data_IF_908498170225
#
_entry.id   IF_908498170225
#
_cell.length_a   1.000
_cell.length_b   1.000
_cell.length_c   1.000
_cell.angle_alpha   90.00
_cell.angle_beta   90.00
_cell.angle_gamma   90.00
#
_symmetry.space_group_name_H-M   'P 1'
#
loop_
_entity.id
_entity.type
_entity.pdbx_description
1 polymer ?
#
# COMPACT_ATOMS: atom_id res chain seq x y z
N UNK A 1 -5.77 0.08 -8.02
CA UNK A 1 -7.26 1.17 -8.19
C UNK A 1 -8.32 0.97 -8.86
N UNK A 2 -9.06 1.29 -8.11
CA UNK A 2 -10.67 1.02 -8.19
C UNK A 2 -11.37 1.77 -8.18
N UNK A 3 -12.48 2.24 -8.51
CA UNK A 3 -13.03 3.70 -8.85
C UNK A 3 -14.38 3.13 -8.77
N UNK A 4 -15.58 3.60 -7.84
CA UNK A 4 -16.81 3.25 -7.67
C UNK A 4 -17.40 4.98 -7.74
N UNK A 5 -17.49 5.00 -8.51
CA UNK A 5 -18.46 5.99 -8.87
C UNK A 5 -19.68 6.26 -7.97
N UNK A 6 -20.98 5.89 -8.27
CA UNK A 6 -22.06 5.83 -7.30
C UNK A 6 -21.86 5.33 -6.20
N UNK A 7 -20.91 5.54 -5.09
CA UNK A 7 -20.91 5.60 -3.91
C UNK A 7 -19.60 6.33 -3.77
N UNK A 8 -18.82 7.42 -4.63
CA UNK A 8 -18.00 8.76 -4.47
C UNK A 8 -16.86 8.42 -3.56
N UNK A 9 -16.17 7.10 -4.52
CA UNK A 9 -15.26 6.25 -3.54
C UNK A 9 -14.26 6.10 -4.11
N UNK A 10 -12.92 5.74 -4.23
CA UNK A 10 -12.06 5.71 -4.55
C UNK A 10 -10.56 4.84 -3.62
N UNK A 11 -10.66 3.92 -3.99
CA UNK A 11 -9.42 2.74 -3.36
C UNK A 11 -8.39 2.76 -4.05
N UNK A 12 -7.05 3.86 -3.21
CA UNK A 12 -6.02 3.29 -3.63
C UNK A 12 -4.78 2.15 -3.06
N UNK A 13 -4.40 1.76 -4.64
CA UNK A 13 -3.71 0.38 -3.83
C UNK A 13 -2.23 0.49 -3.79
N UNK A 14 -2.12 0.44 -2.20
CA UNK A 14 -0.80 0.70 -1.44
C UNK A 14 -0.21 -0.52 -1.70
N UNK A 15 1.00 -0.46 -2.50
CA UNK A 15 1.69 -1.85 -2.44
C UNK A 15 2.01 -2.36 -1.06
N UNK A 16 2.02 -3.77 -0.78
CA UNK A 16 1.92 -4.43 0.06
C UNK A 16 1.29 -4.63 1.47
N UNK A 17 0.00 -3.66 1.06
CA UNK A 17 -1.42 -3.89 2.20
C UNK A 17 -2.24 -4.63 1.68
N UNK A 18 -2.52 -5.83 0.98
CA UNK A 18 -3.22 -6.48 1.17
C UNK A 18 -4.18 -6.15 -0.62
N UNK A 19 -3.71 -5.14 -1.09
CA UNK A 19 -4.31 -4.58 -2.41
C UNK A 19 -5.08 -5.58 -3.53
N UNK A 20 -3.82 -6.33 -3.66
CA UNK A 20 -4.41 -7.70 -4.54
C UNK A 20 -6.01 -8.48 -4.37
N UNK A 21 -5.88 -8.82 -3.01
CA UNK A 21 -6.81 -9.46 -2.29
C UNK A 21 -8.63 -8.76 -2.61
N UNK A 22 -8.10 -7.41 -2.17
CA UNK A 22 -9.37 -6.42 -2.82
C UNK A 22 -9.48 -6.39 -3.77
N UNK A 23 -8.30 -6.04 -4.87
CA UNK A 23 -8.56 -6.19 -6.00
C UNK A 23 -9.58 -7.17 -6.92
N UNK A 24 -9.51 -8.49 -5.96
CA UNK A 24 -9.78 -9.84 -6.54
C UNK A 24 -11.58 -9.57 -5.95
N UNK A 25 -11.29 -9.25 -4.56
CA UNK A 25 -12.96 -9.16 -4.39
C UNK A 25 -13.62 -8.19 -4.89
N UNK A 26 -13.41 -6.99 -5.19
CA UNK A 26 -14.01 -6.05 -5.61
C UNK A 26 -14.15 -5.50 -6.99
N UNK A 27 -13.38 -5.65 -7.50
CA UNK A 27 -13.08 -5.33 -8.77
C UNK A 27 -14.11 -5.87 -9.93
N UNK A 28 -15.04 -6.54 -9.16
CA UNK A 28 -16.52 -6.91 -10.50
C UNK A 28 -17.03 -6.07 -10.25
N UNK A 29 -17.32 -5.12 -8.95
CA UNK A 29 -18.18 -4.34 -8.09
C UNK A 29 -18.04 -2.60 -8.61
N UNK A 30 -16.29 -2.64 -9.10
CA UNK A 30 -16.19 -1.25 -9.61
C UNK A 30 -16.63 -0.82 -10.97
N UNK A 31 -17.01 0.71 -10.86
CA UNK A 31 -16.95 1.02 -12.43
C UNK A 31 -15.74 1.68 -13.04
N UNK A 32 -14.59 1.42 -12.30
CA UNK A 32 -13.28 1.79 -13.10
C UNK A 32 -12.21 0.78 -12.30
N UNK A 33 -11.68 0.15 -13.30
CA UNK A 33 -10.04 -0.34 -12.95
C UNK A 33 -8.94 0.09 -13.35
N UNK A 34 -7.87 0.41 -12.44
CA UNK A 34 -6.16 0.26 -12.86
C UNK A 34 -5.57 -0.82 -12.47
N UNK A 35 -5.48 -2.12 -13.47
CA UNK A 35 -4.52 -3.24 -12.66
C UNK A 35 -3.90 -3.20 -13.15
N UNK A 36 -3.19 -2.60 -14.96
CA UNK A 36 -1.93 -2.57 -15.34
C UNK A 36 -1.56 -1.53 -16.62
N UNK A 37 -0.12 -1.10 -16.06
CA UNK A 37 1.09 -1.74 -15.73
C UNK A 37 0.75 -1.49 -14.22
N UNK A 38 1.91 -2.24 -13.37
CA UNK A 38 2.05 -1.75 -11.51
C UNK A 38 1.84 -0.39 -11.24
N UNK A 39 2.77 0.53 -11.91
CA UNK A 39 2.52 2.16 -12.32
C UNK A 39 0.94 2.63 -11.68
N UNK A 40 0.48 1.91 -12.82
CA UNK A 40 -0.56 2.08 -12.89
C UNK A 40 -2.32 1.72 -11.41
N UNK A 41 -1.82 0.47 -11.07
CA UNK A 41 -2.64 -0.04 -9.89
C UNK A 41 -1.87 0.63 -8.68
N UNK A 42 -0.82 0.97 -8.84
CA UNK A 42 0.03 1.26 -7.56
C UNK A 42 -0.15 2.84 -7.63
N UNK A 43 -1.20 3.78 -7.69
CA UNK A 43 -0.69 5.03 -8.30
C UNK A 43 -0.67 5.66 -7.23
N UNK A 44 0.23 6.51 -6.80
CA UNK A 44 0.34 7.43 -5.45
C UNK A 44 -0.79 8.70 -5.27
N UNK A 45 -1.01 8.99 -4.38
CA UNK A 45 -2.18 9.77 -4.10
C UNK A 45 -1.75 11.24 -4.52
N UNK A 46 -0.70 11.97 -4.88
CA UNK A 46 -0.60 13.00 -5.57
C UNK A 46 -0.19 13.05 -7.22
N UNK A 47 -0.22 11.56 -7.46
CA UNK A 47 -0.78 11.54 -9.39
C UNK A 47 -2.34 11.76 -9.33
N UNK A 48 -2.95 10.50 -8.61
CA UNK A 48 -4.56 10.28 -7.95
C UNK A 48 -4.96 12.42 -8.35
N UNK A 49 -4.70 12.37 -7.42
CA UNK A 49 -5.16 14.04 -7.36
C UNK A 49 -5.00 14.59 -8.59
N UNK A 50 -3.28 14.81 -8.93
CA UNK A 50 -3.03 15.06 -10.26
C UNK A 50 -4.09 15.19 -11.67
N UNK A 51 -4.11 13.99 -12.13
CA UNK A 51 -4.70 13.20 -13.16
C UNK A 51 -6.24 12.29 -12.91
N UNK A 52 -6.33 11.99 -11.69
CA UNK A 52 -7.81 11.08 -11.92
C UNK A 52 -8.80 12.07 -11.38
N UNK A 53 -8.37 12.29 -10.11
CA UNK A 53 -9.18 13.04 -9.28
C UNK A 53 -10.07 14.67 -10.33
N UNK A 54 -9.57 15.36 -10.96
CA UNK A 54 -10.12 16.33 -11.95
C UNK A 54 -11.23 15.57 -12.79
N UNK A 55 -10.65 14.22 -13.75
CA UNK A 55 -11.38 14.02 -14.45
C UNK A 55 -12.75 13.26 -13.61
N UNK A 56 -12.56 12.62 -12.47
CA UNK A 56 -13.69 12.09 -11.74
C UNK A 56 -14.65 13.48 -11.34
N UNK A 57 -14.18 14.48 -10.92
CA UNK A 57 -14.90 14.95 -10.45
C UNK A 57 -15.52 16.53 -11.53
N UNK A 58 -15.42 16.29 -12.74
CA UNK A 58 -16.12 16.78 -14.04
C UNK A 58 -17.04 16.05 -14.45
N UNK A 59 -16.70 14.84 -14.71
CA UNK A 59 -17.95 13.72 -15.00
C UNK A 59 -18.86 13.39 -13.80
N UNK A 60 -18.94 13.50 -12.75
CA UNK A 60 -19.60 12.80 -11.41
C UNK A 60 -20.02 14.09 -10.92
N UNK A 61 -20.06 15.56 -11.50
CA UNK A 61 -19.60 16.78 -10.02
C UNK A 61 -19.35 16.64 -8.78
N UNK A 62 -18.90 15.44 -7.88
CA UNK A 62 -18.85 15.55 -7.00
C UNK A 62 -17.03 14.90 -6.78
N UNK A 63 -16.69 15.46 -5.65
CA UNK A 63 -15.15 15.06 -5.14
C UNK A 63 -14.71 13.96 -4.00
N UNK A 64 -14.46 12.79 -5.13
CA UNK A 64 -14.63 11.30 -4.61
C UNK A 64 -13.76 11.40 -3.85
N UNK A 65 -14.33 10.62 -2.41
CA UNK A 65 -13.40 9.87 -1.04
C UNK A 65 -12.76 9.14 -1.50
N UNK A 66 -11.22 9.37 -0.93
CA UNK A 66 -10.13 8.30 -0.99
C UNK A 66 -10.17 7.36 0.07
N UNK A 67 -10.00 6.07 -0.39
CA UNK A 67 -9.44 5.08 0.71
C UNK A 67 -8.29 4.42 0.58
N UNK A 68 -7.52 4.41 1.39
CA UNK A 68 -6.27 3.22 1.47
C UNK A 68 -5.74 2.42 2.89
N UNK A 69 -4.80 1.72 2.65
CA UNK A 69 -4.66 0.62 3.69
C UNK A 69 -2.86 1.25 3.81
N UNK A 70 -2.70 1.25 5.04
CA UNK A 70 -1.42 1.63 5.28
C UNK A 70 -1.19 0.36 6.87
N UNK A 71 0.59 -0.01 6.46
CA UNK A 71 0.55 -1.67 7.13
C UNK A 71 1.75 -0.66 7.80
N UNK A 72 1.98 -1.21 9.42
CA UNK A 72 2.86 -1.39 10.43
C UNK A 72 4.28 -1.10 9.32
N UNK A 73 5.24 -0.12 9.53
CA UNK A 73 6.16 0.12 8.30
C UNK A 73 7.24 -0.96 8.53
N UNK A 74 7.87 -1.74 9.85
CA UNK A 74 8.95 -2.76 9.58
C UNK A 74 7.71 -4.35 9.30
N UNK A 75 6.86 -4.47 9.01
CA UNK A 75 6.02 -5.65 8.87
C UNK A 75 5.97 -5.32 7.34
N UNK A 76 5.66 -3.79 6.66
CA UNK A 76 5.81 -4.10 5.38
C UNK A 76 7.08 -3.87 4.47
N UNK A 77 8.43 -3.51 4.98
CA UNK A 77 9.67 -4.02 4.73
C UNK A 77 9.79 -5.32 4.48
N UNK A 78 9.20 -5.98 5.90
CA UNK A 78 9.13 -7.59 5.72
C UNK A 78 8.62 -8.41 4.67
N UNK A 79 7.45 -7.33 4.21
CA UNK A 79 6.80 -8.10 3.14
C UNK A 79 7.21 -7.97 2.00
N UNK A 80 7.73 -6.92 1.82
CA UNK A 80 8.80 -6.27 0.21
C UNK A 80 10.27 -7.42 0.16
N UNK A 81 10.93 -7.78 1.25
CA UNK A 81 12.11 -8.69 1.92
C UNK A 81 11.23 -9.91 1.18
N UNK A 82 10.11 -10.26 1.59
CA UNK A 82 10.05 -11.57 1.74
C UNK A 82 9.16 -11.98 -0.24
N UNK A 83 8.79 -10.72 -0.93
CA UNK A 83 8.10 -10.99 -2.25
C UNK A 83 9.44 -11.14 -3.16
N UNK A 84 10.26 -10.03 -2.56
CA UNK A 84 11.58 -10.14 -3.77
C UNK A 84 12.45 -11.50 -3.22
N UNK A 85 12.68 -12.27 -2.09
CA UNK A 85 13.04 -13.45 -2.24
C UNK A 85 12.14 -14.88 -2.59
N UNK A 86 10.88 -14.19 -3.62
CA UNK A 86 10.49 -15.45 -4.63
C UNK A 86 11.07 -16.30 -5.96
N UNK A 87 11.25 -17.31 -5.89
CA UNK A 87 12.08 -17.76 -7.52
C UNK A 87 11.84 -17.25 -7.96
N UNK A 88 10.63 -16.63 -8.59
CA UNK A 88 10.12 -16.00 -10.00
C UNK A 88 11.13 -14.42 -9.45
N UNK A 89 11.65 -13.95 -8.98
CA UNK A 89 12.54 -12.87 -8.66
C UNK A 89 14.10 -13.13 -8.69
N UNK A 90 14.43 -14.17 -8.78
CA UNK A 90 15.46 -14.71 -8.01
C UNK A 90 16.77 -14.39 -9.15
N UNK A 91 16.73 -14.14 -10.12
CA UNK A 91 17.69 -13.61 -10.92
C UNK A 91 17.48 -12.13 -11.40
N UNK A 92 16.30 -11.60 -10.98
CA UNK A 92 16.47 -10.08 -11.01
C UNK A 92 17.17 -9.23 -9.72
N UNK A 93 17.73 -7.79 -10.50
CA UNK A 93 18.49 -7.04 -9.77
C UNK A 93 17.64 -6.98 -8.08
N UNK A 94 16.47 -6.75 -8.25
CA UNK A 94 15.56 -6.86 -6.86
C UNK A 94 15.42 -7.98 -6.07
N UNK A 95 15.89 -8.75 -6.31
CA UNK A 95 16.36 -9.82 -5.71
C UNK A 95 16.68 -10.02 -4.43
N UNK A 96 16.32 -10.48 -3.22
CA UNK A 96 16.76 -10.70 -1.50
C UNK A 96 16.78 -12.21 -1.45
N UNK A 97 17.18 -13.16 -2.19
CA UNK A 97 17.19 -14.30 -1.92
C UNK A 97 18.64 -14.73 -1.32
N UNK A 98 19.64 -13.89 -1.70
CA UNK A 98 21.15 -14.07 -1.17
C UNK A 98 21.22 -12.72 0.26
N UNK A 99 20.21 -12.43 0.41
CA UNK A 99 20.77 -11.59 1.40
C UNK A 99 20.13 -11.46 3.25
N UNK A 100 20.16 -11.04 4.14
CA UNK A 100 19.14 -11.37 5.44
C UNK A 100 18.36 -10.20 5.26
N UNK A 101 17.35 -10.29 6.06
CA UNK A 101 16.87 -8.94 6.62
C UNK A 101 16.89 -7.54 7.10
N UNK A 102 18.09 -8.07 8.10
CA UNK A 102 19.11 -7.00 8.49
C UNK A 102 19.60 -5.96 7.00
N UNK A 103 20.60 -6.90 6.46
CA UNK A 103 21.43 -6.06 5.28
C UNK A 103 19.59 -5.28 4.59
N UNK A 104 19.30 -5.84 4.00
CA UNK A 104 17.81 -5.40 3.59
C UNK A 104 17.26 -3.74 3.90
N UNK A 105 16.93 -4.10 5.37
CA UNK A 105 16.73 -2.79 6.05
C UNK A 105 17.69 -1.76 6.07
N UNK A 106 19.03 -1.92 6.60
CA UNK A 106 20.32 -1.34 6.16
C UNK A 106 20.16 -0.35 5.31
N UNK A 107 19.93 -1.17 4.13
CA UNK A 107 20.42 -0.42 2.59
C UNK A 107 18.83 0.01 2.37
N UNK A 108 17.66 0.13 2.49
CA UNK A 108 16.69 0.65 2.79
C UNK A 108 16.42 2.05 3.24
N UNK A 109 17.50 2.38 4.22
CA UNK A 109 17.60 3.25 5.02
C UNK A 109 19.03 4.25 4.38
N UNK A 110 19.49 3.45 3.25
CA UNK A 110 20.75 4.68 2.39
C UNK A 110 20.29 5.40 1.79
N UNK A 111 20.76 6.61 1.54
CA UNK A 111 20.53 7.85 0.57
C UNK A 111 20.61 7.32 -0.81
N UNK A 112 21.56 6.23 -1.17
CA UNK A 112 20.91 5.59 -2.23
C UNK A 112 20.91 3.79 -2.20
N UNK A 113 19.84 3.65 -2.71
CA UNK A 113 19.52 2.16 -2.09
C UNK A 113 19.78 1.07 -3.26
N UNK A 114 20.28 0.33 -2.96
CA UNK A 114 20.57 -0.52 -4.41
C UNK A 114 19.20 -1.31 -4.64
N UNK A 115 19.20 -1.67 -5.77
CA UNK A 115 17.66 -2.44 -6.47
C UNK A 115 16.93 -2.83 -5.65
N UNK A 116 17.15 -3.65 -5.17
CA UNK A 116 16.89 -4.70 -3.99
C UNK A 116 16.21 -3.96 -3.11
N UNK A 117 16.68 -2.91 -2.37
CA UNK A 117 16.09 -2.30 -1.26
C UNK A 117 15.26 -0.98 -1.62
N UNK A 118 14.84 -0.61 -2.98
CA UNK A 118 14.39 0.57 -3.68
C UNK A 118 12.49 0.57 -3.38
N UNK A 119 12.40 0.25 -2.00
CA UNK A 119 11.19 0.04 -1.81
C UNK A 119 10.16 1.66 -1.81
N UNK A 120 10.77 2.75 -1.60
CA UNK A 120 9.95 3.96 -1.21
C UNK A 120 9.34 3.42 0.23
N UNK A 121 8.37 4.47 0.35
CA UNK A 121 7.72 4.67 1.91
C UNK A 121 6.48 5.20 1.29
N UNK A 122 5.56 4.35 2.25
CA UNK A 122 3.90 4.74 2.54
C UNK A 122 3.69 5.89 2.70
N UNK A 123 3.97 6.60 3.44
CA UNK A 123 3.89 8.65 3.85
C UNK A 123 3.95 9.32 2.27
N UNK A 124 5.44 8.79 1.52
CA UNK A 124 5.57 9.34 0.11
C UNK A 124 3.99 9.23 -0.66
N UNK A 125 3.74 7.88 -0.74
CA UNK A 125 2.52 7.24 -1.14
C UNK A 125 1.35 7.95 -1.12
N UNK A 126 0.96 8.29 0.02
CA UNK A 126 -0.19 8.93 0.50
C UNK A 126 0.21 10.20 0.83
N UNK A 127 1.04 10.84 0.18
CA UNK A 127 1.44 12.17 0.50
C UNK A 127 0.05 12.78 -0.86
N UNK A 128 -0.42 13.96 -0.51
CA UNK A 128 -1.33 14.21 -1.50
C UNK A 128 -0.42 15.46 -2.46
N UNK A 129 0.59 15.86 -2.42
CA UNK A 129 0.68 16.37 -3.33
C UNK A 129 0.57 17.65 -2.95
N UNK A 130 0.91 19.07 -3.61
CA UNK A 130 1.03 20.19 -3.76
C UNK A 130 -0.93 20.76 -4.44
N UNK A 131 -1.37 19.85 -5.01
CA UNK A 131 -2.87 19.80 -5.31
C UNK A 131 -3.71 19.00 -4.87
N UNK A 132 -4.82 18.81 -4.44
CA UNK A 132 -5.84 18.17 -4.03
C UNK A 132 -6.00 17.53 -2.51
N UNK A 133 -6.76 17.07 -1.90
CA UNK A 133 -6.80 16.73 -0.35
C UNK A 133 -6.02 15.37 -0.26
N UNK A 134 -6.20 15.50 1.30
CA UNK A 134 -5.51 14.60 1.62
C UNK A 134 -6.43 13.00 1.90
N UNK A 135 -5.68 11.78 2.15
CA UNK A 135 -6.56 10.26 1.82
C UNK A 135 -7.60 10.78 2.95
N UNK A 136 -8.80 10.49 2.62
CA UNK A 136 -10.58 10.60 3.60
C UNK A 136 -10.33 9.31 4.34
N UNK A 137 -10.25 8.11 3.83
CA UNK A 137 -10.19 6.82 4.83
C UNK A 137 -8.88 6.35 4.67
N UNK A 138 -8.39 6.18 5.58
CA UNK A 138 -6.91 5.36 5.82
C UNK A 138 -7.23 4.50 7.04
N UNK A 139 -7.34 3.06 7.03
CA UNK A 139 -6.64 1.83 7.54
C UNK A 139 -5.63 1.19 8.04
N UNK A 140 -5.25 0.51 9.00
CA UNK A 140 -3.87 -0.01 9.32
C UNK A 140 -4.60 -1.44 8.50
N UNK A 141 -3.52 -1.67 8.01
CA UNK A 141 -4.09 -3.33 7.05
C UNK A 141 -4.06 -4.13 8.32
N UNK A 142 -3.29 -4.07 9.64
CA UNK A 142 -3.18 -4.97 10.77
C UNK A 142 -5.35 -5.13 11.10
N UNK A 143 -5.57 -4.42 11.07
CA UNK A 143 -7.56 -3.93 11.50
C UNK A 143 -7.83 -4.51 10.03
N UNK A 144 -7.79 -5.36 8.97
CA UNK A 144 -8.26 -5.50 7.65
C UNK A 144 -10.12 -5.59 8.25
N UNK A 145 -10.33 -6.37 9.34
CA UNK A 145 -11.98 -6.65 9.49
C UNK A 145 -12.34 -5.04 9.66
N UNK A 146 -11.90 -3.96 9.83
CA UNK A 146 -12.27 -2.87 10.46
C UNK A 146 -12.46 -2.18 9.28
N UNK A 147 -11.70 -2.66 7.80
CA UNK A 147 -11.38 -1.80 6.78
C UNK A 147 -12.67 -2.30 6.02
N UNK A 148 -12.57 -3.72 5.98
CA UNK A 148 -13.40 -4.91 5.32
C UNK A 148 -15.24 -4.46 5.52
N UNK A 149 -15.29 -3.82 7.30
CA UNK A 149 -16.81 -4.01 7.40
C UNK A 149 -16.93 -2.69 6.83
N UNK A 150 -16.21 -1.42 6.98
CA UNK A 150 -16.12 -0.21 6.39
C UNK A 150 -16.47 -0.09 4.93
N UNK A 151 -15.91 -0.93 4.04
CA UNK A 151 -15.88 -1.26 2.40
C UNK A 151 -17.42 -1.81 2.26
N UNK A 152 -17.70 -2.52 2.93
CA UNK A 152 -19.17 -3.48 2.90
C UNK A 152 -20.12 -2.60 3.20
N UNK A 153 -20.66 -1.87 4.33
CA UNK A 153 -21.53 -0.36 4.58
C UNK A 153 -21.28 0.26 3.33
N UNK A 154 -20.14 1.00 2.81
CA UNK A 154 -20.13 1.89 2.30
C UNK A 154 -20.45 1.74 0.83
N UNK A 155 -20.27 0.27 0.44
CA UNK A 155 -20.24 -0.10 -1.05
C UNK A 155 -21.85 -0.78 -0.74
N UNK A 156 -22.25 -0.92 0.00
CA UNK A 156 -24.06 -2.21 -0.22
C UNK A 156 -23.58 -3.34 -0.27
N UNK A 157 -22.50 -4.30 0.16
CA UNK A 157 -21.90 -5.77 0.03
C UNK A 157 -21.62 -6.41 0.65
N UNK A 158 -21.51 -7.39 0.62
CA UNK A 158 -20.81 -8.27 1.66
C UNK A 158 -19.63 -8.70 0.73
N UNK A 159 -18.71 -8.52 1.58
CA UNK A 159 -16.97 -8.67 1.59
C UNK A 159 -16.89 -10.22 1.59
N UNK A 160 -16.07 -10.88 0.80
CA UNK A 160 -15.76 -12.26 1.34
C UNK A 160 -14.02 -11.92 0.58
N UNK A 161 -13.02 -12.03 1.73
CA UNK A 161 -11.96 -11.57 0.93
C UNK A 161 -10.83 -12.52 0.52
N UNK A 162 -10.25 -13.53 -0.31
CA UNK A 162 -9.49 -14.45 0.01
C UNK A 162 -8.03 -14.31 0.41
N UNK A 163 -7.74 -14.91 0.88
CA UNK A 163 -6.52 -15.08 1.56
C UNK A 163 -5.44 -15.72 0.60
N UNK A 164 -4.76 -14.35 0.18
CA UNK A 164 -3.63 -14.39 -1.17
C UNK A 164 -2.44 -14.05 -0.78
N UNK A 165 -1.44 -14.63 -1.03
CA UNK A 165 0.01 -14.17 -1.14
C UNK A 165 0.57 -14.62 0.63
N UNK A 166 -0.02 -15.40 1.06
CA UNK A 166 1.18 -15.76 2.45
C UNK A 166 2.28 -16.57 1.85
N UNK A 167 3.25 -15.60 2.41
CA UNK A 167 4.52 -16.07 1.54
C UNK A 167 5.08 -17.27 2.80
N UNK A 168 5.42 -18.48 2.26
CA UNK A 168 5.58 -19.19 3.28
C UNK A 168 7.63 -19.40 3.26
N UNK A 169 8.22 -18.34 3.56
CA UNK A 169 9.38 -17.86 3.61
C UNK A 169 9.52 -17.70 5.17
N UNK A 170 10.53 -18.11 5.75
CA UNK A 170 10.55 -18.50 7.41
C UNK A 170 10.55 -17.34 8.46
N UNK A 171 11.33 -17.77 9.25
CA UNK A 171 11.52 -16.44 9.96
C UNK A 171 12.48 -15.17 9.31
N UNK A 172 11.87 -13.78 9.58
CA UNK A 172 13.11 -12.64 8.75
C UNK A 172 13.44 -11.81 10.29
N UNK A 173 14.00 -12.40 11.09
CA UNK A 173 14.51 -11.39 12.11
C UNK A 173 15.20 -10.22 12.17
N UNK A 174 14.94 -9.24 13.17
CA UNK A 174 15.45 -8.23 12.77
C UNK A 174 16.55 -7.81 13.74
N UNK A 175 17.34 -7.29 13.87
CA UNK A 175 18.50 -6.74 15.18
C UNK A 175 17.60 -5.62 15.82
N UNK A 176 17.26 -5.71 17.36
CA UNK A 176 16.46 -4.52 17.83
C UNK A 176 17.52 -3.32 17.60
N UNK A 177 18.35 -2.84 18.07
CA UNK A 177 19.33 -1.89 17.42
C UNK A 177 18.67 -0.94 16.39
N UNK A 178 18.82 -1.86 15.50
CA UNK A 178 18.88 -1.81 13.71
C UNK A 178 17.02 -1.37 13.51
N UNK A 179 16.00 -2.14 14.34
CA UNK A 179 14.74 -1.55 14.53
C UNK A 179 14.46 -0.18 15.15
N UNK A 180 15.13 -0.19 15.67
CA UNK A 180 15.38 1.17 17.01
C UNK A 180 15.41 2.34 15.68
N UNK A 181 17.04 2.32 15.05
CA UNK A 181 17.66 3.32 13.70
C UNK A 181 16.10 3.36 13.17
N UNK A 182 15.67 2.64 12.72
CA UNK A 182 14.80 2.44 11.50
C UNK A 182 13.67 3.25 11.69
N UNK A 183 13.23 3.13 13.04
CA UNK A 183 12.11 3.72 14.12
C UNK A 183 12.16 4.99 13.94
N UNK A 184 13.63 5.38 14.04
CA UNK A 184 13.94 7.12 14.70
C UNK A 184 14.15 7.48 13.41
N UNK A 185 14.63 7.08 12.07
CA UNK A 185 14.61 7.67 11.25
C UNK A 185 13.02 7.73 10.54
N UNK A 186 12.40 6.90 10.42
CA UNK A 186 11.06 6.90 9.50
C UNK A 186 9.76 7.25 10.53
N UNK A 187 10.26 7.66 11.75
CA UNK A 187 8.82 8.30 12.69
C UNK A 187 8.12 8.54 12.18
N UNK A 188 7.81 9.44 11.27
CA UNK A 188 6.81 9.78 10.48
C UNK A 188 5.76 9.04 9.59
N UNK A 189 6.62 7.84 9.16
CA UNK A 189 5.50 6.85 9.33
C UNK A 189 5.10 6.13 9.79
N UNK A 190 5.41 5.29 11.16
CA UNK A 190 5.09 5.29 12.15
C UNK A 190 3.75 5.85 12.57
N UNK A 191 4.37 7.38 12.52
CA UNK A 191 3.17 8.33 13.24
C UNK A 191 1.65 8.27 12.15
N UNK A 192 2.07 8.38 10.89
CA UNK A 192 1.21 7.92 9.99
C UNK A 192 0.34 6.09 10.43
N UNK A 193 1.20 5.36 10.47
CA UNK A 193 0.33 4.61 10.33
C UNK A 193 -0.34 4.17 11.95
N UNK A 194 -0.24 5.06 12.93
CA UNK A 194 -0.64 5.14 14.59
C UNK A 194 -2.23 6.07 13.99
N UNK A 195 -2.21 6.68 13.29
CA UNK A 195 -2.76 7.85 13.35
C UNK A 195 -4.07 7.42 12.23
N UNK A 196 -3.91 6.37 11.53
CA UNK A 196 -4.71 5.36 10.66
C UNK A 196 -5.70 4.78 11.39
N UNK A 197 -7.41 5.02 10.88
CA UNK A 197 -8.28 5.04 12.00
C UNK A 197 -8.36 3.90 12.72
N UNK A 198 -8.74 3.44 13.90
CA UNK A 198 -8.63 2.45 14.50
C UNK A 198 -10.29 2.22 14.67
#
# INVERSE_FOLDING_TARGET
MLIFSRYNLVLLAVPKTGSTALEVALGQEADGRFGNPPEMKHLPLYRYNRFVRPLLQLTTGQDPETFALIREPISWLRSWYRYRARNSMALLPTSTCHISFDQFVREAMSDDPPPFAQVGCQTRFLSPGGSGGPITHLFQYEQMDLACKFLENRLELELDLPWLNQAAIGPAPLDPDLEAQYRQIHAGEFQLWQEASI
#
